data_IF_579280845539
#
_entry.id   IF_579280845539
#
_cell.length_a   1.000
_cell.length_b   1.000
_cell.length_c   1.000
_cell.angle_alpha   90.00
_cell.angle_beta   90.00
_cell.angle_gamma   90.00
#
_symmetry.space_group_name_H-M   'P 1'
#
loop_
_entity.id
_entity.type
_entity.pdbx_description
1 polymer ?
#
# COMPACT_ATOMS: atom_id res chain seq x y z
N UNK A 1 -6.32 26.06 31.12
CA UNK A 1 -6.82 25.11 30.71
C UNK A 1 -5.90 24.17 29.80
N UNK A 2 -6.04 23.06 30.73
CA UNK A 2 -4.84 21.83 30.77
C UNK A 2 -5.11 21.27 29.12
N UNK A 3 -4.53 21.23 28.48
CA UNK A 3 -4.82 20.37 26.78
C UNK A 3 -3.81 18.86 27.63
N UNK A 4 -5.23 18.08 27.54
CA UNK A 4 -4.64 16.48 28.32
C UNK A 4 -4.41 16.03 26.40
N UNK A 5 -3.62 15.64 26.19
CA UNK A 5 -2.74 14.66 24.98
C UNK A 5 -3.14 13.15 25.60
N UNK A 6 -4.47 12.89 24.64
CA UNK A 6 -4.57 11.35 25.48
C UNK A 6 -4.11 10.77 23.94
N UNK A 7 -3.08 10.25 24.15
CA UNK A 7 -3.08 9.17 22.32
C UNK A 7 -3.62 7.75 22.53
N UNK A 8 -3.92 7.20 21.67
CA UNK A 8 -4.69 5.83 21.17
C UNK A 8 -4.30 5.07 22.48
N UNK A 9 -5.64 4.05 23.05
CA UNK A 9 -4.58 2.86 23.77
C UNK A 9 -4.78 1.65 22.91
N UNK A 10 -3.11 0.76 23.28
CA UNK A 10 -2.91 -0.30 22.61
C UNK A 10 -2.83 -1.30 23.89
N UNK A 11 -3.42 -2.01 23.98
CA UNK A 11 -3.45 -2.78 25.60
C UNK A 11 -1.46 -3.35 26.11
N UNK A 12 -0.92 -3.66 24.68
CA UNK A 12 0.04 -4.31 24.93
C UNK A 12 1.55 -3.38 25.11
N UNK A 13 1.62 -2.22 24.93
CA UNK A 13 2.59 -1.31 25.28
C UNK A 13 2.10 -0.72 26.25
N UNK A 14 2.98 -1.21 27.28
CA UNK A 14 3.23 0.44 28.54
C UNK A 14 3.39 1.66 28.60
N UNK A 15 2.47 2.69 27.82
CA UNK A 15 2.94 3.90 27.66
C UNK A 15 3.32 4.80 28.84
N UNK A 16 4.21 5.52 28.83
CA UNK A 16 4.66 6.13 30.12
C UNK A 16 3.61 7.57 30.27
N UNK A 17 3.59 7.75 31.42
CA UNK A 17 2.25 8.52 32.19
C UNK A 17 3.22 9.59 32.57
N UNK A 18 3.27 11.35 32.07
CA UNK A 18 3.84 12.34 32.69
C UNK A 18 3.35 13.68 33.33
N UNK A 19 3.57 13.99 34.48
CA UNK A 19 2.33 15.03 35.12
C UNK A 19 3.24 16.54 34.31
N UNK A 20 2.14 17.56 34.07
CA UNK A 20 3.20 18.46 33.48
C UNK A 20 2.64 19.42 34.36
N UNK A 21 2.82 20.70 34.68
CA UNK A 21 2.58 21.97 35.25
C UNK A 21 2.95 23.61 34.59
N UNK A 22 2.62 23.24 33.45
CA UNK A 22 2.82 24.73 32.31
C UNK A 22 3.00 26.28 32.99
N UNK A 23 2.54 26.10 34.46
CA UNK A 23 1.64 27.48 35.03
C UNK A 23 3.35 28.38 35.39
N UNK A 24 2.95 29.98 35.21
CA UNK A 24 4.42 30.56 35.87
C UNK A 24 4.13 30.42 37.14
N UNK A 25 3.00 30.15 38.06
CA UNK A 25 2.43 29.57 39.29
C UNK A 25 3.13 28.93 39.80
N UNK A 26 3.52 27.73 39.24
CA UNK A 26 4.06 26.43 39.72
C UNK A 26 4.71 26.57 40.95
N UNK A 27 4.83 25.84 41.95
CA UNK A 27 5.44 25.61 42.98
C UNK A 27 6.59 25.35 42.77
N UNK A 28 7.43 26.36 43.64
CA UNK A 28 9.15 25.40 43.59
C UNK A 28 10.14 24.84 44.70
N UNK A 29 11.15 24.18 44.28
CA UNK A 29 11.69 23.91 45.92
C UNK A 29 12.87 25.01 46.13
N UNK A 30 13.53 24.87 46.86
CA UNK A 30 14.75 25.47 47.60
C UNK A 30 15.63 26.17 46.10
N UNK A 31 15.60 24.76 45.26
CA UNK A 31 16.70 25.23 44.25
C UNK A 31 15.54 25.78 42.71
N UNK A 32 14.94 26.46 43.11
CA UNK A 32 13.72 27.25 42.04
C UNK A 32 13.41 26.22 40.62
N UNK A 33 13.56 24.69 40.90
CA UNK A 33 13.20 23.70 39.99
C UNK A 33 11.74 23.61 40.38
N UNK A 34 10.54 23.42 39.06
CA UNK A 34 8.94 23.34 38.99
C UNK A 34 8.70 21.59 39.94
N UNK A 35 8.21 21.74 40.71
CA UNK A 35 7.69 20.66 41.67
C UNK A 35 6.04 20.77 41.84
N UNK A 36 5.40 19.55 41.43
CA UNK A 36 4.01 18.88 41.24
C UNK A 36 3.78 19.02 42.89
N UNK A 37 2.61 18.76 42.97
CA UNK A 37 1.72 18.56 44.80
C UNK A 37 2.42 17.25 45.20
N UNK A 38 2.90 16.36 44.22
CA UNK A 38 3.20 14.97 44.75
C UNK A 38 4.85 14.92 45.08
N UNK A 39 5.24 16.07 45.20
CA UNK A 39 6.68 16.38 45.38
C UNK A 39 7.44 16.31 44.30
N UNK A 40 7.29 15.17 42.88
CA UNK A 40 8.27 15.33 41.80
C UNK A 40 8.72 16.81 41.19
N UNK A 41 10.20 16.73 40.66
CA UNK A 41 10.25 17.99 39.46
C UNK A 41 9.91 17.63 38.74
N UNK A 42 8.92 18.07 38.05
CA UNK A 42 8.26 17.19 36.56
C UNK A 42 9.05 17.50 35.52
N UNK A 43 10.24 18.74 35.10
CA UNK A 43 11.06 19.14 34.18
C UNK A 43 11.85 18.27 33.59
N UNK A 44 12.95 17.77 35.01
CA UNK A 44 14.10 16.78 34.73
C UNK A 44 13.00 15.36 34.54
N UNK A 45 12.01 15.34 34.85
CA UNK A 45 11.18 13.68 35.15
C UNK A 45 10.77 13.60 33.60
N UNK A 46 10.16 14.45 33.43
CA UNK A 46 9.89 14.76 31.64
C UNK A 46 11.11 14.29 30.63
N UNK A 47 12.13 15.05 30.69
CA UNK A 47 13.30 14.87 30.01
C UNK A 47 13.31 13.64 29.98
N UNK A 48 13.91 12.96 31.71
CA UNK A 48 14.20 11.75 31.61
C UNK A 48 13.45 10.81 30.57
N UNK A 49 12.05 10.94 31.19
CA UNK A 49 10.85 9.49 30.36
C UNK A 49 11.60 9.96 28.59
N UNK A 50 11.71 11.00 28.01
CA UNK A 50 11.75 11.15 26.67
C UNK A 50 13.03 10.57 26.77
N UNK A 51 14.04 10.35 27.33
CA UNK A 51 15.43 9.55 27.07
C UNK A 51 15.57 8.52 27.23
N UNK A 52 14.47 7.74 28.22
CA UNK A 52 14.61 6.54 28.75
C UNK A 52 13.57 5.84 26.83
N UNK A 53 12.72 6.38 26.49
CA UNK A 53 11.87 5.78 25.54
C UNK A 53 12.52 6.23 24.39
N UNK A 54 13.41 6.97 23.43
CA UNK A 54 14.17 7.45 22.60
C UNK A 54 15.07 5.84 22.64
N UNK A 55 16.08 5.55 24.00
CA UNK A 55 17.19 4.68 24.26
C UNK A 55 16.23 3.01 24.45
N UNK A 56 15.00 3.07 24.50
CA UNK A 56 14.72 1.84 24.45
C UNK A 56 14.61 0.96 23.12
N UNK A 57 15.48 1.41 22.30
CA UNK A 57 15.93 0.36 21.14
C UNK A 57 14.38 0.12 20.13
N UNK A 58 13.15 0.71 20.94
CA UNK A 58 12.01 0.70 19.64
C UNK A 58 12.49 1.47 18.38
N UNK A 59 11.87 0.99 17.43
CA UNK A 59 12.09 1.81 15.96
C UNK A 59 11.41 2.84 16.11
N UNK A 60 12.37 4.09 15.21
CA UNK A 60 11.37 5.59 15.54
C UNK A 60 10.43 5.54 14.36
N UNK A 61 9.50 6.00 14.28
CA UNK A 61 8.48 6.73 13.12
C UNK A 61 9.26 7.38 12.27
N UNK A 62 10.22 6.58 10.96
CA UNK A 62 10.84 6.79 9.86
C UNK A 62 9.40 7.41 9.24
N UNK A 63 9.04 8.87 8.90
CA UNK A 63 8.13 9.22 8.17
C UNK A 63 8.27 9.36 6.35
N UNK A 64 8.53 8.26 5.83
CA UNK A 64 8.97 7.83 4.26
C UNK A 64 7.28 8.22 3.45
N UNK A 65 7.51 8.91 2.01
CA UNK A 65 6.85 8.98 1.37
C UNK A 65 5.56 8.07 1.35
N UNK A 66 6.21 6.61 1.26
CA UNK A 66 5.24 5.70 1.37
C UNK A 66 4.17 5.49 2.35
N UNK A 67 4.50 5.54 3.57
CA UNK A 67 3.57 5.81 4.83
C UNK A 67 2.32 6.82 4.62
N UNK A 68 3.09 8.11 4.29
CA UNK A 68 1.82 9.38 3.42
C UNK A 68 1.18 8.51 2.74
N UNK A 69 1.35 8.20 1.96
CA UNK A 69 0.36 7.50 0.31
C UNK A 69 -0.07 6.48 0.31
N UNK A 70 0.33 5.74 1.50
CA UNK A 70 -0.45 4.61 2.62
C UNK A 70 0.07 3.20 1.26
N UNK A 71 -0.38 1.91 1.19
CA UNK A 71 -0.20 0.70 0.50
C UNK A 71 -1.45 0.86 -0.89
N UNK A 72 -0.58 0.98 -2.08
CA UNK A 72 -1.35 1.07 -3.17
C UNK A 72 -1.99 -0.35 -3.69
N UNK A 73 -3.37 -0.24 -3.33
CA UNK A 73 -3.66 -1.59 -3.71
C UNK A 73 -3.76 -1.99 -5.46
N UNK A 74 -3.72 -0.80 -6.18
CA UNK A 74 -4.09 -1.11 -7.70
C UNK A 74 -2.34 -1.90 -7.62
N UNK A 75 -1.56 -1.95 -7.23
CA UNK A 75 -0.16 -2.65 -8.08
C UNK A 75 -0.42 -4.37 -7.49
N UNK A 76 -0.92 -4.68 -6.98
CA UNK A 76 -1.05 -6.23 -6.60
C UNK A 76 -1.44 -6.68 -7.83
N UNK A 77 -2.66 -5.98 -8.52
CA UNK A 77 -2.89 -7.48 -9.87
C UNK A 77 -2.07 -6.89 -10.85
N UNK A 78 -1.58 -5.99 -11.14
CA UNK A 78 -0.72 -5.69 -11.93
C UNK A 78 -0.17 -6.61 -12.74
N UNK A 79 0.89 -7.54 -11.65
CA UNK A 79 1.76 -8.43 -12.18
C UNK A 79 0.81 -9.27 -13.27
N UNK A 80 -0.15 -9.78 -12.77
CA UNK A 80 -0.96 -10.73 -13.32
C UNK A 80 -1.88 -10.66 -14.81
N UNK A 81 -1.85 -9.34 -15.32
CA UNK A 81 -2.52 -9.09 -16.18
C UNK A 81 -1.28 -9.35 -17.80
N UNK A 82 0.08 -9.25 -17.44
CA UNK A 82 0.68 -9.89 -18.92
C UNK A 82 0.72 -11.29 -18.87
N UNK A 83 0.44 -12.20 -17.51
CA UNK A 83 0.13 -13.42 -17.36
C UNK A 83 -1.14 -14.48 -18.41
N UNK A 84 -2.44 -13.46 -17.70
CA UNK A 84 -3.90 -14.00 -18.10
C UNK A 84 -3.37 -13.60 -19.58
N UNK A 85 -3.19 -12.40 -20.11
CA UNK A 85 -3.28 -12.15 -21.37
C UNK A 85 -2.74 -13.27 -22.10
N UNK A 86 -1.39 -13.57 -21.70
CA UNK A 86 -0.79 -14.91 -22.78
C UNK A 86 -1.24 -15.82 -22.36
N UNK A 87 -2.29 -16.18 -21.73
CA UNK A 87 -3.00 -17.97 -21.05
C UNK A 87 -4.15 -17.14 -22.24
N UNK A 88 -5.05 -16.62 -22.80
CA UNK A 88 -5.80 -16.06 -23.22
C UNK A 88 -5.75 -16.27 -24.63
N UNK A 89 -4.30 -15.77 -24.83
CA UNK A 89 -3.75 -15.42 -26.22
C UNK A 89 -3.22 -17.22 -26.80
N UNK A 90 -2.98 -17.91 -25.96
CA UNK A 90 -2.61 -19.37 -26.31
C UNK A 90 -3.52 -20.31 -26.29
N UNK A 91 -4.51 -19.93 -24.88
CA UNK A 91 -5.34 -21.06 -25.38
C UNK A 91 -6.88 -21.16 -25.70
N UNK A 92 -7.55 -20.06 -26.54
CA UNK A 92 -8.40 -18.87 -26.93
C UNK A 92 -8.05 -18.49 -28.69
N UNK A 93 -7.43 -17.54 -28.43
CA UNK A 93 -7.23 -16.75 -29.53
C UNK A 93 -6.51 -17.82 -30.66
N UNK A 94 -5.70 -18.65 -30.27
CA UNK A 94 -4.33 -19.52 -31.53
C UNK A 94 -5.65 -20.66 -31.94
N UNK A 95 -6.24 -21.44 -31.07
CA UNK A 95 -7.29 -22.66 -31.52
C UNK A 95 -8.01 -22.21 -32.33
N UNK A 96 -8.87 -21.06 -32.18
CA UNK A 96 -9.87 -20.48 -33.01
C UNK A 96 -8.98 -19.58 -34.49
N UNK A 97 -8.07 -18.84 -34.50
CA UNK A 97 -7.47 -18.91 -35.30
C UNK A 97 -6.71 -19.96 -36.41
N UNK A 98 -6.52 -21.35 -35.43
CA UNK A 98 -6.07 -22.21 -36.42
C UNK A 98 -7.53 -23.35 -37.39
N UNK A 99 -8.13 -23.31 -36.45
CA UNK A 99 -9.89 -23.72 -37.01
C UNK A 99 -10.41 -22.97 -37.92
N UNK A 100 -9.99 -21.59 -37.57
CA UNK A 100 -10.51 -20.82 -39.34
C UNK A 100 -9.47 -20.63 -40.46
N UNK A 101 -8.15 -21.33 -39.84
CA UNK A 101 -7.45 -21.54 -41.28
C UNK A 101 -7.73 -22.88 -41.76
N UNK A 102 -8.15 -23.61 -41.02
CA UNK A 102 -8.06 -24.97 -41.55
C UNK A 102 -9.77 -25.49 -42.42
N UNK A 103 -10.54 -24.48 -41.70
CA UNK A 103 -11.89 -24.39 -42.66
C UNK A 103 -11.92 -23.22 -43.67
N UNK A 104 -11.10 -22.39 -43.88
CA UNK A 104 -11.08 -22.02 -45.16
C UNK A 104 -9.97 -23.33 -46.32
N UNK A 105 -9.45 -23.73 -45.64
CA UNK A 105 -8.43 -24.78 -46.11
C UNK A 105 -9.29 -25.51 -47.03
N UNK A 106 -10.36 -26.08 -46.26
CA UNK A 106 -11.48 -27.02 -46.48
C UNK A 106 -12.25 -26.82 -47.20
N UNK A 107 -12.75 -25.46 -47.35
CA UNK A 107 -13.90 -24.83 -48.67
C UNK A 107 -13.34 -24.87 -49.95
N UNK A 108 -13.91 -25.40 -50.75
CA UNK A 108 -13.88 -25.66 -51.94
C UNK A 108 -14.11 -24.09 -52.57
N UNK A 109 -12.83 -23.42 -53.22
CA UNK A 109 -13.43 -22.00 -53.93
C UNK A 109 -14.62 -22.01 -54.47
N UNK A 110 -15.00 -20.79 -53.91
CA UNK A 110 -16.38 -20.44 -54.69
C UNK A 110 -16.34 -20.12 -55.99
N UNK A 111 -17.23 -20.46 -56.79
CA UNK A 111 -16.79 -20.68 -58.71
C UNK A 111 -16.65 -19.14 -58.97
N UNK A 112 -16.89 -17.88 -57.93
CA UNK A 112 -16.37 -16.78 -59.12
C UNK A 112 -14.84 -16.56 -58.55
N UNK A 113 -14.59 -17.46 -57.90
CA UNK A 113 -12.78 -17.44 -56.95
C UNK A 113 -12.15 -17.91 -58.12
N UNK A 114 -12.75 -19.06 -58.39
CA UNK A 114 -12.50 -19.93 -59.57
C UNK A 114 -12.84 -19.35 -61.41
N UNK A 115 -13.71 -18.54 -61.21
CA UNK A 115 -13.88 -17.60 -62.76
C UNK A 115 -12.62 -16.90 -63.23
N UNK A 116 -12.16 -16.43 -62.06
CA UNK A 116 -10.81 -14.96 -61.62
C UNK A 116 -9.77 -15.86 -62.22
N UNK A 117 -9.58 -17.06 -61.16
CA UNK A 117 -8.17 -17.78 -61.39
C UNK A 117 -8.77 -18.63 -63.32
N UNK A 118 -9.46 -18.47 -63.53
CA UNK A 118 -9.33 -18.79 -65.26
C UNK A 118 -9.72 -20.60 -65.37
N UNK A 119 -10.16 -20.91 -64.30
CA UNK A 119 -9.78 -22.97 -64.14
C UNK A 119 -11.23 -23.11 -63.99
N UNK A 120 -12.42 -22.11 -64.39
CA UNK A 120 -14.14 -23.10 -64.62
C UNK A 120 -13.82 -23.23 -65.74
N UNK A 121 -13.97 -24.56 -66.25
CA UNK A 121 -14.31 -24.85 -67.77
C UNK A 121 -15.71 -24.77 -68.13
N UNK A 122 -15.87 -24.22 -69.00
CA UNK A 122 -17.15 -23.60 -69.42
C UNK A 122 -18.08 -24.33 -70.52
N UNK A 123 -18.87 -25.28 -69.78
CA UNK A 123 -19.72 -26.26 -70.48
C UNK A 123 -21.26 -24.90 -70.01
N UNK A 124 -21.56 -24.77 -71.13
CA UNK A 124 -23.25 -24.25 -70.94
C UNK A 124 -23.94 -25.38 -71.75
#
# INVERSE_FOLDING_TARGET
MLTCFSFGHDKESAIPIVLVENSGRCATNDGGEKVLPNGTVWIPNLVKTITDIVLNGSKAITVDQKLIDGPDPNQRGKIFIPLILALQYFFIVRPIRQRIREDIAKETKPLWELRDMGLADGKF
#
